data_IF_565637783808
#
_entry.id   IF_565637783808
#
_cell.length_a   1.000
_cell.length_b   1.000
_cell.length_c   1.000
_cell.angle_alpha   90.00
_cell.angle_beta   90.00
_cell.angle_gamma   90.00
#
_symmetry.space_group_name_H-M   'P 1'
#
loop_
_entity.id
_entity.type
_entity.pdbx_description
1 polymer ?
#
# COMPACT_ATOMS: atom_id res chain seq x y z
N UNK A 1 11.59 20.70 -22.59
CA UNK A 1 11.69 20.39 -21.63
C UNK A 1 10.67 19.26 -20.82
N UNK A 2 11.03 17.90 -20.48
CA UNK A 2 10.12 17.48 -20.13
C UNK A 2 9.26 17.55 -17.95
N UNK A 3 8.20 17.43 -18.54
CA UNK A 3 7.52 17.93 -17.20
C UNK A 3 7.96 16.50 -15.87
N UNK A 4 7.94 16.42 -15.02
CA UNK A 4 7.57 15.61 -14.22
C UNK A 4 6.07 14.97 -13.97
N UNK A 5 5.09 14.28 -14.82
CA UNK A 5 4.29 14.01 -14.31
C UNK A 5 3.76 13.08 -13.48
N UNK A 6 3.28 13.71 -11.93
CA UNK A 6 3.02 13.11 -11.03
C UNK A 6 1.56 12.62 -10.72
N UNK A 7 1.21 11.35 -10.43
CA UNK A 7 -0.25 11.15 -10.45
C UNK A 7 -0.63 10.79 -8.93
N UNK A 8 -2.37 10.72 -8.75
CA UNK A 8 -2.36 10.65 -7.33
C UNK A 8 -2.67 9.25 -7.11
N UNK A 9 -1.81 7.84 -6.66
CA UNK A 9 -2.69 6.74 -6.38
C UNK A 9 -3.06 6.72 -4.71
N UNK A 10 -3.78 5.48 -4.87
CA UNK A 10 -4.01 4.92 -3.77
C UNK A 10 -3.73 3.27 -3.19
N UNK A 11 -2.77 3.00 -2.31
CA UNK A 11 -2.63 1.58 -2.07
C UNK A 11 -3.34 0.95 -1.08
N UNK A 12 -3.60 0.02 -0.72
CA UNK A 12 -4.19 -1.06 0.14
C UNK A 12 -3.24 -2.52 0.05
N UNK A 13 -2.54 -2.09 1.13
CA UNK A 13 -2.20 -3.34 1.81
C UNK A 13 -2.18 -4.08 2.76
N UNK A 14 -1.85 -5.49 2.88
CA UNK A 14 -2.09 -6.56 3.55
C UNK A 14 -0.90 -7.10 3.96
N UNK A 15 -0.69 -7.22 5.29
CA UNK A 15 0.40 -7.15 6.09
C UNK A 15 -0.17 -9.00 7.07
N UNK A 16 0.57 -9.75 7.10
CA UNK A 16 -0.06 -11.18 7.64
C UNK A 16 0.30 -10.70 8.90
N UNK A 17 -0.39 -11.50 10.00
CA UNK A 17 -0.97 -10.94 11.18
C UNK A 17 0.49 -11.18 12.46
N UNK A 18 1.12 -10.09 12.54
CA UNK A 18 2.50 -9.95 12.99
C UNK A 18 2.62 -9.28 14.11
N UNK A 19 3.70 -8.59 14.90
CA UNK A 19 3.32 -8.09 15.72
C UNK A 19 3.03 -6.18 15.42
N UNK A 20 2.17 -5.49 16.08
CA UNK A 20 1.99 -4.30 15.56
C UNK A 20 3.66 -3.43 15.30
N UNK A 21 4.66 -4.00 15.92
CA UNK A 21 5.93 -2.99 15.64
C UNK A 21 6.44 -3.56 14.28
N UNK A 22 5.97 -4.69 14.11
CA UNK A 22 6.45 -5.29 12.62
C UNK A 22 5.72 -5.05 11.26
N UNK A 23 4.82 -4.49 12.03
CA UNK A 23 3.84 -3.95 10.66
C UNK A 23 3.77 -2.30 10.29
N UNK A 24 4.30 -1.64 11.54
CA UNK A 24 4.40 -0.39 11.62
C UNK A 24 5.81 0.28 10.60
N UNK A 25 7.02 -1.49 11.02
CA UNK A 25 8.42 -1.28 9.81
C UNK A 25 7.58 -1.44 8.68
N UNK A 26 6.80 -2.60 8.54
CA UNK A 26 6.43 -2.64 6.69
C UNK A 26 6.02 -1.19 6.36
N UNK A 27 4.80 -0.51 6.92
CA UNK A 27 4.47 0.92 6.96
C UNK A 27 5.64 1.77 6.21
N UNK A 28 6.38 1.77 7.14
CA UNK A 28 7.90 2.88 6.86
C UNK A 28 8.90 2.30 5.54
N UNK A 29 8.59 1.23 5.67
CA UNK A 29 9.32 1.08 4.43
C UNK A 29 8.82 1.24 2.79
N UNK A 30 7.26 0.96 3.07
CA UNK A 30 6.63 1.88 2.00
C UNK A 30 6.75 3.10 1.50
N UNK A 31 6.64 3.76 3.04
CA UNK A 31 6.55 5.45 2.75
C UNK A 31 7.95 5.86 2.63
N UNK A 32 8.94 4.87 2.49
CA UNK A 32 10.51 5.43 2.51
C UNK A 32 10.71 5.98 1.46
N UNK A 33 10.15 4.48 0.29
CA UNK A 33 10.07 4.06 -0.99
C UNK A 33 9.55 5.47 -1.62
N UNK A 34 8.30 5.93 -1.27
CA UNK A 34 7.46 6.98 -1.84
C UNK A 34 8.62 8.35 -1.83
N UNK A 35 8.57 8.79 -0.54
CA UNK A 35 9.24 9.69 -0.11
C UNK A 35 11.20 9.70 -0.59
N UNK A 36 11.21 8.91 -0.68
CA UNK A 36 12.82 8.76 -1.38
C UNK A 36 13.20 9.38 -2.69
N UNK A 37 12.11 9.08 -3.60
CA UNK A 37 11.95 9.06 -4.96
C UNK A 37 11.85 10.86 -5.20
N UNK A 38 11.49 11.72 -3.61
CA UNK A 38 11.16 12.78 -4.01
C UNK A 38 9.25 13.04 -4.48
N UNK A 39 8.81 12.10 -3.86
CA UNK A 39 7.04 12.24 -4.01
C UNK A 39 6.78 12.01 -2.64
N UNK A 40 5.42 12.43 -2.78
CA UNK A 40 4.13 12.95 -1.38
C UNK A 40 3.36 11.87 -0.92
N UNK A 41 3.47 11.81 0.30
CA UNK A 41 2.37 11.32 0.69
C UNK A 41 1.60 11.64 1.52
N UNK A 42 0.12 12.01 0.89
CA UNK A 42 -0.87 12.43 1.44
C UNK A 42 -1.12 11.84 2.75
N UNK A 43 -1.81 10.46 2.46
CA UNK A 43 -2.76 10.46 3.89
C UNK A 43 -2.24 8.64 4.08
N UNK A 44 -1.83 8.24 5.35
CA UNK A 44 -1.13 7.03 5.72
C UNK A 44 -2.72 6.58 6.67
N UNK A 45 -3.21 5.85 6.69
CA UNK A 45 -4.17 4.91 7.56
C UNK A 45 -4.44 3.16 7.81
N UNK A 46 -4.27 3.23 9.19
CA UNK A 46 -4.18 2.34 9.61
C UNK A 46 -5.41 1.40 9.37
N UNK A 47 -6.28 0.45 9.15
CA UNK A 47 -6.71 -0.56 9.72
C UNK A 47 -6.97 -0.88 10.65
N UNK A 48 -5.91 -2.13 10.94
CA UNK A 48 -5.52 -3.23 11.69
C UNK A 48 -5.85 -4.08 11.54
N UNK A 49 -6.43 -4.82 12.65
CA UNK A 49 -6.43 -6.40 11.86
C UNK A 49 -7.83 -6.34 11.42
N UNK A 50 -7.89 -7.37 10.41
CA UNK A 50 -9.43 -7.43 9.86
C UNK A 50 -9.62 -8.94 9.49
N UNK A 51 -10.31 -9.30 9.02
CA UNK A 51 -10.68 -11.20 8.37
C UNK A 51 -10.68 -10.62 6.88
N UNK A 52 -10.20 -11.37 6.18
CA UNK A 52 -9.82 -11.39 4.80
C UNK A 52 -10.63 -12.92 4.32
N UNK A 53 -11.44 -12.46 3.29
CA UNK A 53 -12.42 -13.23 2.84
C UNK A 53 -12.55 -14.56 2.32
N UNK A 54 -10.99 -14.04 1.68
CA UNK A 54 -10.73 -15.77 1.10
C UNK A 54 -8.86 -15.36 2.19
N UNK A 55 -8.66 -17.04 2.31
CA UNK A 55 -7.37 -16.80 2.10
C UNK A 55 -5.81 -16.99 1.83
N UNK A 56 -5.47 -15.92 2.33
CA UNK A 56 -4.32 -15.62 0.95
C UNK A 56 -3.04 -16.17 2.01
N UNK A 57 -2.10 -16.87 0.83
CA UNK A 57 -1.18 -17.75 1.51
C UNK A 57 -1.54 -18.59 3.30
N UNK A 58 -2.37 -18.90 2.49
CA UNK A 58 -2.66 -19.41 4.07
C UNK A 58 -3.47 -18.74 5.08
N UNK A 59 -3.47 -17.47 5.21
CA UNK A 59 -3.77 -16.62 6.01
C UNK A 59 -5.40 -16.09 5.41
N UNK A 60 -6.27 -16.39 6.87
CA UNK A 60 -7.97 -15.98 6.95
C UNK A 60 -7.86 -14.08 7.85
N UNK A 61 -6.64 -13.89 7.79
CA UNK A 61 -6.92 -12.40 8.92
C UNK A 61 -5.48 -11.98 8.87
N UNK A 62 -5.36 -10.25 8.13
CA UNK A 62 -4.72 -9.58 8.77
C UNK A 62 -4.38 -8.31 8.68
N UNK A 63 -2.99 -7.63 8.43
CA UNK A 63 -3.43 -6.11 9.25
C UNK A 63 -3.36 -5.11 7.65
N UNK A 64 -4.50 -4.24 7.64
CA UNK A 64 -4.62 -3.40 6.76
C UNK A 64 -4.30 -2.36 6.92
N UNK A 65 -3.59 -1.60 5.42
CA UNK A 65 -2.94 0.08 5.49
C UNK A 65 -3.47 0.47 4.09
N UNK A 66 -3.67 1.46 4.17
CA UNK A 66 -4.37 2.63 2.88
C UNK A 66 -3.27 3.79 2.97
N UNK A 67 -2.75 4.07 1.74
CA UNK A 67 -2.27 5.31 1.91
C UNK A 67 -2.21 6.02 0.37
N UNK A 68 -2.82 6.84 0.39
CA UNK A 68 -2.58 7.99 -0.64
C UNK A 68 -1.13 8.78 -0.33
N UNK A 69 -1.06 8.98 -1.91
CA UNK A 69 0.21 9.80 -2.53
C UNK A 69 0.51 9.97 -4.04
N UNK A 70 1.09 11.12 -3.55
CA UNK A 70 1.47 11.57 -5.30
C UNK A 70 2.83 11.13 -5.97
N UNK A 71 2.78 10.39 -7.28
CA UNK A 71 4.03 9.71 -7.39
C UNK A 71 4.35 10.11 -9.12
N UNK A 72 5.48 9.36 -9.54
CA UNK A 72 5.45 8.98 -11.19
C UNK A 72 5.73 7.77 -11.08
N UNK A 73 5.66 7.21 -12.41
CA UNK A 73 5.05 6.28 -13.02
C UNK A 73 6.45 4.77 -11.79
N UNK A 74 7.41 5.53 -12.04
CA UNK A 74 8.66 5.12 -11.63
C UNK A 74 9.08 4.29 -10.45
N UNK A 75 8.39 4.95 -9.55
CA UNK A 75 7.99 4.84 -7.82
C UNK A 75 6.92 3.89 -7.80
N UNK A 76 6.17 4.13 -8.27
CA UNK A 76 5.23 2.62 -8.44
C UNK A 76 5.54 1.69 -9.01
N UNK A 77 6.77 1.80 -9.74
CA UNK A 77 7.11 0.31 -10.09
C UNK A 77 8.28 -0.25 -9.20
N UNK A 78 8.92 0.57 -8.55
CA UNK A 78 9.77 0.36 -7.36
C UNK A 78 9.00 -0.32 -6.24
N UNK A 79 7.82 0.83 -5.93
CA UNK A 79 7.02 -0.54 -4.70
C UNK A 79 6.59 -1.40 -4.96
N UNK A 80 6.05 -1.54 -6.11
CA UNK A 80 6.04 -3.10 -6.74
C UNK A 80 7.19 -4.37 -6.65
N UNK A 81 8.15 -3.65 -7.06
CA UNK A 81 9.68 -4.73 -7.06
C UNK A 81 9.99 -4.84 -5.81
N UNK A 82 9.71 -3.98 -4.55
CA UNK A 82 9.88 -4.02 -3.18
C UNK A 82 8.99 -4.74 -2.48
N UNK A 83 7.59 -4.97 -2.64
CA UNK A 83 6.68 -5.85 -2.16
C UNK A 83 6.91 -7.22 -2.93
N UNK A 84 7.14 -7.24 -3.67
CA UNK A 84 7.16 -8.62 -4.06
C UNK A 84 8.59 -9.23 -3.69
N UNK A 85 9.51 -8.73 -2.93
CA UNK A 85 10.63 -9.12 -2.00
C UNK A 85 10.05 -9.22 -0.87
N UNK A 86 8.91 -8.43 -0.71
CA UNK A 86 9.13 -8.49 0.71
C UNK A 86 8.06 -9.65 2.11
N UNK A 87 8.40 -10.55 2.42
CA UNK A 87 7.16 -11.87 2.25
C UNK A 87 6.56 -11.02 3.34
N UNK A 88 6.34 -9.96 4.41
CA UNK A 88 5.20 -10.07 5.75
C UNK A 88 4.00 -9.02 4.65
N UNK A 89 4.34 -8.55 3.77
CA UNK A 89 3.29 -8.30 2.85
C UNK A 89 2.55 -9.52 1.84
N UNK A 90 1.38 -9.92 2.03
CA UNK A 90 0.40 -11.00 2.04
C UNK A 90 -0.20 -10.79 0.38
N UNK A 91 -0.69 -9.01 0.38
CA UNK A 91 -1.38 -9.25 -0.52
C UNK A 91 -1.33 -7.19 -0.78
N UNK A 92 -1.48 -6.91 -1.84
CA UNK A 92 -1.70 -5.04 -2.18
C UNK A 92 -2.68 -4.62 -3.24
N UNK A 93 -3.01 -3.73 -3.58
CA UNK A 93 -3.25 -3.29 -4.77
C UNK A 93 -3.22 -1.86 -4.94
N UNK A 94 -2.64 -1.34 -5.98
CA UNK A 94 -2.03 -0.17 -6.04
C UNK A 94 -3.08 0.59 -7.29
N UNK A 95 -3.86 1.28 -7.25
CA UNK A 95 -4.89 1.90 -8.46
C UNK A 95 -4.58 3.53 -8.65
N UNK A 96 -4.36 4.01 -9.83
CA UNK A 96 -4.26 5.38 -9.78
C UNK A 96 -6.17 5.85 -9.62
N UNK A 97 -5.75 7.57 -8.79
CA UNK A 97 -7.24 7.65 -8.38
C UNK A 97 -7.58 8.36 -9.38
N UNK A 98 -8.59 8.29 -9.88
CA UNK A 98 -9.39 9.16 -10.83
C UNK A 98 -10.86 8.99 -10.75
N UNK A 99 -11.65 7.93 -10.33
CA UNK A 99 -13.05 7.80 -10.13
C UNK A 99 -13.26 7.41 -8.43
N UNK A 100 -12.94 6.19 -8.49
CA UNK A 100 -13.23 5.89 -7.13
C UNK A 100 -12.02 5.25 -6.44
N UNK A 101 -12.55 5.55 -5.36
CA UNK A 101 -11.00 5.31 -3.97
C UNK A 101 -11.67 3.69 -3.83
N UNK A 102 -9.81 3.31 -3.72
CA UNK A 102 -9.50 1.55 -3.50
C UNK A 102 -10.09 1.37 -1.99
N UNK A 103 -10.22 2.81 -1.29
CA UNK A 103 -10.45 2.18 0.20
C UNK A 103 -12.35 1.99 0.08
N UNK A 104 -13.01 2.71 -1.25
CA UNK A 104 -14.40 2.13 -1.04
C UNK A 104 -14.86 0.64 -1.31
N UNK A 105 -13.97 0.03 -2.58
CA UNK A 105 -13.92 -0.78 -2.65
C UNK A 105 -13.62 -2.21 -1.34
N UNK A 106 -12.52 -1.57 -0.76
CA UNK A 106 -12.62 -2.77 0.51
C UNK A 106 -13.54 -2.42 1.69
N UNK A 107 -14.72 -1.40 1.54
CA UNK A 107 -15.40 -1.26 2.56
C UNK A 107 -16.55 -1.76 2.11
N UNK A 108 -17.06 -2.54 0.62
CA UNK A 108 -18.25 -2.87 0.23
C UNK A 108 -18.11 -4.41 0.84
N UNK A 109 -16.98 -4.85 1.30
CA UNK A 109 -16.54 -6.66 1.75
C UNK A 109 -17.03 -6.63 3.69
#
# INVERSE_FOLDING_TARGET
>A
MRQNMKKEYEMVFIVKPIEKKQFEVAIQKIENIITDNGDDIKVTERWGKKHIAYQINGFNEGLFAFIVFQAEDKTVKNLEKMINHTDEIIQHMIIRKEKESSKQLYRLK
#
